data_IF_958114581962
#
_entry.id   IF_958114581962
#
_cell.length_a   1.000
_cell.length_b   1.000
_cell.length_c   1.000
_cell.angle_alpha   90.00
_cell.angle_beta   90.00
_cell.angle_gamma   90.00
#
_symmetry.space_group_name_H-M   'P 1'
#
loop_
_entity.id
_entity.type
_entity.pdbx_description
1 polymer ?
#
# COMPACT_ATOMS: atom_id res chain seq x y z
N UNK A 1 -15.79 10.43 0.52
CA UNK A 1 -15.82 11.60 -0.44
C UNK A 1 -14.66 11.83 -1.11
N UNK A 2 -14.90 11.37 -2.24
CA UNK A 2 -13.43 11.57 -3.19
C UNK A 2 -12.79 12.72 -3.46
N UNK A 3 -13.15 14.11 -3.03
CA UNK A 3 -12.59 15.29 -2.97
C UNK A 3 -12.06 15.16 -1.77
N UNK A 4 -12.43 14.76 -1.07
CA UNK A 4 -11.67 14.85 0.71
C UNK A 4 -10.71 14.30 0.88
N UNK A 5 -9.87 14.27 2.31
CA UNK A 5 -8.49 14.28 2.17
C UNK A 5 -8.05 12.77 2.36
N UNK A 6 -9.17 11.78 2.39
CA UNK A 6 -8.99 10.51 2.32
C UNK A 6 -9.13 9.92 0.78
N UNK A 7 -9.62 11.02 -0.36
CA UNK A 7 -9.88 10.61 -1.61
C UNK A 7 -8.77 9.54 -2.49
N UNK A 8 -7.04 10.01 -2.41
CA UNK A 8 -6.37 9.12 -2.97
C UNK A 8 -5.58 8.27 -1.98
N UNK A 9 -6.12 7.81 -0.94
CA UNK A 9 -5.23 6.78 0.13
C UNK A 9 -5.41 5.71 -0.37
N UNK A 10 -6.36 5.40 -1.36
CA UNK A 10 -6.16 4.02 -1.86
C UNK A 10 -5.82 4.36 -3.61
N UNK A 11 -5.74 3.18 -4.32
CA UNK A 11 -5.68 3.45 -5.98
C UNK A 11 -6.91 3.00 -6.44
N UNK A 12 -7.00 4.32 -7.16
CA UNK A 12 -8.29 4.17 -8.26
C UNK A 12 -8.16 4.15 -9.76
N UNK A 13 -9.13 3.60 -10.23
CA UNK A 13 -9.34 4.06 -11.69
C UNK A 13 -10.56 3.95 -12.76
N UNK A 14 -11.00 4.51 -13.36
CA UNK A 14 -11.97 4.41 -13.62
C UNK A 14 -12.44 2.93 -14.87
N UNK A 15 -11.46 2.25 -15.32
CA UNK A 15 -11.31 0.80 -15.68
C UNK A 15 -10.44 -0.30 -15.25
N UNK A 16 -10.43 -1.45 -14.97
CA UNK A 16 -9.64 -2.52 -14.56
C UNK A 16 -8.52 -3.08 -15.61
N UNK A 17 -7.96 -2.09 -16.37
CA UNK A 17 -6.69 -2.20 -17.35
C UNK A 17 -5.55 -1.88 -16.61
N UNK A 18 -5.43 -1.37 -15.72
CA UNK A 18 -4.00 -0.96 -15.55
C UNK A 18 -3.61 -2.08 -14.62
N UNK A 19 -2.68 -2.00 -14.58
CA UNK A 19 -1.37 -2.75 -13.84
C UNK A 19 -1.08 -4.35 -14.85
N UNK A 20 -1.92 -4.87 -15.78
CA UNK A 20 -2.20 -5.78 -16.66
C UNK A 20 -0.99 -7.14 -16.72
N UNK A 21 -0.08 -6.81 -15.98
CA UNK A 21 1.03 -7.35 -16.15
C UNK A 21 0.93 -7.92 -14.70
N UNK A 22 0.89 -7.72 -13.72
CA UNK A 22 0.67 -8.03 -11.99
C UNK A 22 -0.15 -9.31 -12.53
N UNK A 23 0.12 -10.41 -11.56
CA UNK A 23 -0.31 -11.54 -11.38
C UNK A 23 -1.43 -11.33 -10.10
N UNK A 24 -2.76 -12.35 -10.13
CA UNK A 24 -3.05 -12.26 -8.85
C UNK A 24 -2.58 -13.64 -7.76
N UNK A 25 -2.82 -13.40 -6.64
CA UNK A 25 -2.24 -13.55 -5.78
C UNK A 25 -3.15 -14.95 -5.73
N UNK A 26 -4.46 -14.69 -5.55
CA UNK A 26 -5.33 -15.38 -4.72
C UNK A 26 -6.28 -16.16 -6.10
N UNK A 27 -5.69 -16.98 -7.03
CA UNK A 27 -6.76 -16.74 -8.31
C UNK A 27 -7.34 -17.75 -8.00
N UNK A 28 -7.55 -18.61 -7.02
CA UNK A 28 -8.82 -19.64 -6.53
C UNK A 28 -9.80 -18.68 -6.14
N UNK A 29 -9.70 -17.45 -5.77
CA UNK A 29 -10.86 -16.81 -5.22
C UNK A 29 -10.74 -15.42 -5.63
N UNK A 30 -10.02 -14.71 -5.93
CA UNK A 30 -10.04 -13.32 -7.20
C UNK A 30 -9.96 -13.82 -8.02
N UNK A 31 -10.84 -13.02 -9.73
CA UNK A 31 -10.92 -12.73 -10.57
C UNK A 31 -9.85 -12.16 -11.41
N UNK A 32 -9.61 -10.47 -10.49
CA UNK A 32 -8.56 -9.67 -10.57
C UNK A 32 -8.42 -8.79 -9.67
N UNK A 33 -7.65 -8.14 -10.14
CA UNK A 33 -6.62 -7.26 -8.97
C UNK A 33 -7.58 -5.81 -9.00
N UNK A 34 -8.71 -5.94 -9.34
CA UNK A 34 -9.26 -4.44 -9.41
C UNK A 34 -10.91 -5.10 -9.07
N UNK A 35 -11.61 -4.59 -7.97
CA UNK A 35 -13.22 -4.63 -7.87
C UNK A 35 -13.61 -3.15 -7.73
N UNK A 36 -14.93 -3.22 -8.48
CA UNK A 36 -15.66 -2.05 -8.84
C UNK A 36 -16.30 -1.69 -7.29
N UNK A 37 -16.24 -0.57 -7.05
CA UNK A 37 -16.87 0.11 -5.47
C UNK A 37 -18.06 0.62 -6.47
N UNK A 38 -19.56 0.21 -5.56
CA UNK A 38 -20.86 0.85 -6.31
C UNK A 38 -21.04 2.07 -5.95
N UNK A 39 -20.32 2.86 -4.75
CA UNK A 39 -20.43 3.80 -4.20
C UNK A 39 -19.84 4.98 -4.60
N UNK A 40 -18.54 4.85 -5.24
CA UNK A 40 -17.60 5.69 -5.41
C UNK A 40 -17.75 5.63 -7.07
N UNK A 41 -18.03 4.61 -7.79
CA UNK A 41 -18.44 3.91 -9.22
C UNK A 41 -17.04 4.39 -9.95
N UNK A 42 -16.11 3.63 -9.44
CA UNK A 42 -14.87 3.20 -9.52
C UNK A 42 -14.23 1.76 -9.28
N UNK A 43 -13.19 1.68 -9.93
CA UNK A 43 -12.39 0.26 -9.29
C UNK A 43 -11.28 0.51 -8.62
N UNK A 44 -11.35 0.02 -7.41
CA UNK A 44 -10.41 -0.04 -6.56
C UNK A 44 -8.76 -1.31 -6.83
N UNK A 45 -7.76 -1.03 -6.74
CA UNK A 45 -6.81 -1.72 -6.96
C UNK A 45 -6.49 -3.10 -5.24
N UNK A 46 -6.37 -4.21 -5.40
CA UNK A 46 -6.00 -4.63 -4.23
C UNK A 46 -5.28 -5.88 -5.01
N UNK A 47 -4.07 -5.79 -3.91
CA UNK A 47 -3.56 -7.53 -4.50
C UNK A 47 -3.41 -8.95 -3.86
N UNK A 48 -4.35 -8.57 -3.15
CA UNK A 48 -5.11 -10.02 -1.74
C UNK A 48 -6.33 -9.79 -1.67
N UNK A 49 -7.15 -10.46 -1.16
CA UNK A 49 -8.80 -9.99 -1.53
C UNK A 49 -9.39 -8.99 -1.89
N UNK A 50 -10.38 -8.82 -2.61
CA UNK A 50 -11.43 -7.49 -2.46
C UNK A 50 -11.87 -6.46 -1.56
N UNK A 51 -11.76 -7.02 -0.22
CA UNK A 51 -12.22 -6.48 1.11
C UNK A 51 -10.96 -6.00 1.49
N UNK A 52 -9.79 -5.82 0.87
CA UNK A 52 -8.32 -5.22 1.03
C UNK A 52 -7.76 -4.57 0.35
N UNK A 53 -8.49 -3.22 -0.24
CA UNK A 53 -7.99 -2.43 -1.10
C UNK A 53 -6.53 -1.79 -0.26
N UNK A 54 -5.70 -1.92 -1.46
CA UNK A 54 -4.24 -1.62 -1.51
C UNK A 54 -4.40 0.10 -1.43
N UNK A 55 -3.48 0.37 -0.25
CA UNK A 55 -3.29 1.62 -0.21
C UNK A 55 -1.96 2.19 -1.45
N UNK A 56 -2.18 3.51 -1.80
CA UNK A 56 -1.59 4.26 -2.39
C UNK A 56 -0.07 4.92 -2.01
N UNK A 57 0.56 4.41 -1.99
CA UNK A 57 2.08 4.68 -1.62
C UNK A 57 2.85 5.91 -2.19
N UNK A 58 2.00 6.14 -3.70
CA UNK A 58 2.64 7.69 -3.98
C UNK A 58 1.65 8.91 -3.70
N UNK A 59 0.87 8.51 -2.86
CA UNK A 59 0.63 9.38 -2.11
C UNK A 59 1.32 9.76 -0.63
N UNK A 60 1.76 11.15 0.00
CA UNK A 60 2.82 11.46 0.83
C UNK A 60 1.92 11.53 2.19
N UNK A 61 0.73 11.34 2.40
CA UNK A 61 -0.01 11.65 3.50
C UNK A 61 -0.19 9.81 3.87
N UNK A 62 -0.17 8.71 2.94
CA UNK A 62 -0.47 7.62 3.41
C UNK A 62 0.95 7.37 3.70
N UNK A 63 2.44 7.65 3.54
CA UNK A 63 3.27 7.62 3.88
C UNK A 63 3.62 8.04 4.98
N UNK A 64 3.11 8.85 5.23
CA UNK A 64 2.89 9.47 6.82
C UNK A 64 2.23 9.36 7.56
N UNK A 65 0.93 8.82 7.65
CA UNK A 65 0.06 7.56 8.34
C UNK A 65 1.10 6.27 8.80
N UNK A 66 1.11 6.10 8.19
CA UNK A 66 1.79 4.49 8.24
C UNK A 66 3.42 4.43 8.81
N UNK A 67 3.89 5.60 8.90
CA UNK A 67 5.10 5.75 9.87
C UNK A 67 4.75 6.41 11.30
N UNK A 68 3.42 7.45 11.17
CA UNK A 68 2.89 7.24 12.55
C UNK A 68 1.98 6.32 13.26
N UNK A 69 1.73 5.59 12.49
CA UNK A 69 1.23 4.13 13.13
C UNK A 69 2.62 3.18 13.81
N UNK A 70 3.80 3.35 13.21
CA UNK A 70 4.67 2.69 13.71
C UNK A 70 5.08 3.51 15.05
N UNK A 71 5.21 4.65 14.65
CA UNK A 71 5.52 5.99 16.09
C UNK A 71 5.23 5.30 16.78
N UNK A 72 3.60 5.38 17.17
CA UNK A 72 2.19 5.14 17.73
C UNK A 72 2.78 3.99 18.97
N UNK A 73 3.35 3.02 17.81
CA UNK A 73 3.26 1.30 19.08
C UNK A 73 5.05 1.38 19.28
N UNK A 74 5.89 2.31 18.77
CA UNK A 74 7.20 1.83 19.14
C UNK A 74 7.29 2.76 20.84
N UNK A 75 6.48 4.11 20.50
CA UNK A 75 5.85 5.08 21.59
C UNK A 75 5.45 4.47 23.33
N UNK A 76 4.60 3.02 22.53
CA UNK A 76 4.24 2.63 23.46
C UNK A 76 5.11 1.33 24.20
N UNK A 77 6.25 1.05 23.70
CA UNK A 77 7.29 0.45 23.64
C UNK A 77 7.43 -1.47 23.24
N UNK A 78 7.07 -1.46 22.48
CA UNK A 78 7.21 -2.67 21.44
C UNK A 78 8.68 -2.57 20.70
N UNK A 79 9.17 -3.76 20.63
CA UNK A 79 10.77 -4.10 20.16
C UNK A 79 10.89 -4.30 18.92
N UNK A 80 9.84 -3.95 17.88
CA UNK A 80 9.82 -3.84 16.40
C UNK A 80 9.08 -4.48 15.61
N UNK A 81 8.90 -4.63 14.28
CA UNK A 81 7.59 -5.15 13.75
C UNK A 81 8.50 -6.18 12.23
N UNK A 82 7.54 -6.63 12.38
CA UNK A 82 7.57 -7.69 11.00
C UNK A 82 6.68 -6.92 9.99
N UNK A 83 7.36 -6.26 8.94
CA UNK A 83 6.66 -5.76 8.04
C UNK A 83 5.98 -6.57 7.02
N UNK A 84 4.71 -6.82 6.93
CA UNK A 84 3.82 -7.65 5.96
C UNK A 84 3.86 -6.70 4.77
N UNK A 85 3.34 -8.16 3.48
CA UNK A 85 2.79 -7.45 2.07
C UNK A 85 4.14 -6.09 1.63
N UNK A 86 5.01 -6.23 2.24
CA UNK A 86 6.12 -4.94 1.67
C UNK A 86 6.44 -5.28 0.12
N UNK A 87 6.64 -6.36 -0.92
CA UNK A 87 6.84 -6.49 -2.31
C UNK A 87 5.75 -5.69 -3.43
N UNK A 88 4.62 -5.48 -1.91
CA UNK A 88 3.49 -5.24 -2.81
C UNK A 88 3.01 -3.95 -3.02
N UNK A 89 4.01 -2.86 -2.20
CA UNK A 89 3.50 -1.29 -1.83
C UNK A 89 3.35 -0.25 -2.83
N UNK A 90 4.25 -0.34 -3.92
CA UNK A 90 3.70 0.32 -4.79
C UNK A 90 3.61 -0.72 -6.67
N UNK A 91 2.31 0.09 -7.53
CA UNK A 91 2.43 -0.32 -8.74
C UNK A 91 3.39 0.33 -9.42
N UNK A 92 3.32 0.11 -11.06
CA UNK A 92 4.12 0.71 -11.99
C UNK A 92 3.60 -0.43 -13.42
N UNK A 93 3.08 0.24 -14.29
CA UNK A 93 2.96 -0.05 -15.90
C UNK A 93 4.17 -0.72 -16.51
N UNK A 94 3.48 -2.07 -17.04
CA UNK A 94 4.94 -2.78 -17.83
C UNK A 94 5.65 -3.53 -16.95
N UNK A 95 4.66 -3.95 -15.00
CA UNK A 95 6.01 -4.41 -14.30
C UNK A 95 5.37 -5.56 -13.53
N UNK A 96 5.44 -6.78 -12.98
CA UNK A 96 4.45 -7.33 -12.34
C UNK A 96 4.58 -6.68 -11.04
N UNK A 97 4.60 -5.57 -10.60
CA UNK A 97 4.00 -4.38 -9.65
C UNK A 97 4.91 -5.28 -8.57
N UNK A 98 6.20 -6.17 -8.28
CA UNK A 98 6.42 -6.08 -7.06
C UNK A 98 8.03 -5.91 -6.99
N UNK A 99 8.45 -5.78 -5.54
CA UNK A 99 9.93 -5.10 -5.54
C UNK A 99 10.48 -4.45 -6.44
N UNK A 100 9.83 -2.94 -6.77
CA UNK A 100 10.04 -1.86 -7.22
C UNK A 100 10.53 -0.71 -6.60
N UNK A 101 11.57 -0.43 -7.19
CA UNK A 101 12.45 0.82 -6.95
C UNK A 101 12.20 1.21 -5.52
N UNK A 102 10.96 2.35 -5.36
CA UNK A 102 10.22 2.98 -4.61
C UNK A 102 9.47 2.38 -3.33
N UNK A 103 9.42 1.16 -3.46
CA UNK A 103 9.24 0.08 -2.35
C UNK A 103 10.41 -0.21 -1.34
N UNK A 104 11.02 -0.53 -1.97
CA UNK A 104 13.21 -0.42 -1.44
C UNK A 104 13.19 0.76 -0.46
N UNK A 105 12.80 2.18 -1.16
CA UNK A 105 13.51 3.68 -0.64
C UNK A 105 12.56 4.02 0.54
N UNK A 106 10.92 3.88 0.14
CA UNK A 106 10.26 4.14 1.21
C UNK A 106 10.90 3.01 2.26
N UNK A 107 11.00 1.71 2.33
CA UNK A 107 11.80 0.93 3.31
C UNK A 107 12.79 1.57 4.12
N UNK A 108 13.78 2.06 2.92
CA UNK A 108 14.99 2.36 3.51
C UNK A 108 14.44 3.91 4.68
N UNK A 109 13.18 4.58 3.95
CA UNK A 109 12.71 5.81 4.82
C UNK A 109 12.59 5.50 6.28
N UNK A 110 11.86 4.36 6.45
CA UNK A 110 11.15 3.79 7.55
C UNK A 110 12.16 3.21 8.67
N UNK A 111 13.14 2.77 8.07
CA UNK A 111 14.19 1.93 8.78
C UNK A 111 14.90 3.51 8.90
N UNK A 112 15.01 4.17 9.04
CA UNK A 112 16.10 5.88 9.13
C UNK A 112 15.37 6.84 10.03
N UNK A 113 14.11 6.81 9.69
CA UNK A 113 13.27 7.13 10.97
C UNK A 113 13.09 6.43 12.59
N UNK A 114 12.87 4.47 12.61
CA UNK A 114 13.47 4.27 13.30
C UNK A 114 14.53 4.25 13.91
N UNK A 115 15.62 4.60 13.70
CA UNK A 115 17.05 4.11 13.84
C UNK A 115 17.25 5.79 14.71
N UNK A 116 16.99 6.67 14.26
CA UNK A 116 16.71 8.68 14.60
C UNK A 116 16.17 8.23 16.12
N UNK A 117 14.62 7.71 15.86
CA UNK A 117 13.85 7.86 17.03
C UNK A 117 13.73 7.00 17.88
N UNK A 118 14.56 5.63 17.69
CA UNK A 118 14.25 4.26 18.50
C UNK A 118 15.64 3.42 18.04
N UNK A 119 16.35 4.11 18.90
CA UNK A 119 18.31 3.63 18.20
C UNK A 119 18.20 1.91 19.26
N UNK A 120 17.91 1.36 20.25
CA UNK A 120 17.78 0.33 20.90
C UNK A 120 16.59 -0.57 20.11
N UNK A 121 15.99 -0.40 18.82
CA UNK A 121 14.86 -1.16 18.42
C UNK A 121 15.57 -1.35 17.06
#
# INVERSE_FOLDING_TARGET
DPDGPYGDYYMWADDDKQYADARIIFVDTEASNWTFDPVRGQYFFHRFFSHQPDLNYENPAVQEEILGALRFWLDLGIDGFRLDAVPYLYAAEGTNCENLPATHDFLKRVRREIDAMYPDT
#
